data_IF_471035627999
#
_entry.id   IF_471035627999
#
_cell.length_a   1.000
_cell.length_b   1.000
_cell.length_c   1.000
_cell.angle_alpha   90.00
_cell.angle_beta   90.00
_cell.angle_gamma   90.00
#
_symmetry.space_group_name_H-M   'P 1'
#
loop_
_entity.id
_entity.type
_entity.pdbx_description
1 polymer ?
#
# COMPACT_ATOMS: atom_id res chain seq x y z
N UNK A 1 -4.68 -7.55 11.67
CA UNK A 1 -4.37 -8.28 10.55
C UNK A 1 -3.49 -7.24 9.46
N UNK A 2 -3.30 -8.10 8.22
CA UNK A 2 -3.00 -7.49 7.14
C UNK A 2 -4.13 -7.20 6.11
N UNK A 3 -4.00 -6.10 5.06
CA UNK A 3 -5.04 -5.85 4.72
C UNK A 3 -4.10 -5.50 2.89
N UNK A 4 -4.84 -5.94 2.19
CA UNK A 4 -4.34 -5.74 0.43
C UNK A 4 -5.73 -4.92 0.07
N UNK A 5 -5.65 -3.91 -0.57
CA UNK A 5 -6.82 -2.95 -1.00
C UNK A 5 -6.23 -2.80 -2.51
N UNK A 6 -6.94 -3.34 -3.16
CA UNK A 6 -7.71 -2.94 -4.70
C UNK A 6 -8.39 -1.36 -5.09
N UNK A 7 -7.98 -0.75 -5.11
CA UNK A 7 -8.49 0.82 -5.43
C UNK A 7 -9.10 1.05 -7.19
N UNK A 8 -8.87 -0.33 -7.70
CA UNK A 8 -9.66 -0.17 -9.17
C UNK A 8 -10.49 0.36 -9.75
N UNK A 9 -11.67 0.45 -9.27
CA UNK A 9 -13.04 1.34 -9.15
C UNK A 9 -13.02 2.54 -9.11
N UNK A 10 -11.38 2.95 -8.49
CA UNK A 10 -11.21 4.88 -8.38
C UNK A 10 -10.17 5.10 -9.25
N UNK A 11 -9.51 4.02 -9.85
CA UNK A 11 -8.02 4.69 -10.60
C UNK A 11 -8.23 5.65 -11.50
N UNK A 12 -9.02 6.08 -11.64
CA UNK A 12 -9.78 7.38 -12.80
C UNK A 12 -9.75 8.74 -11.95
N UNK A 13 -10.05 8.43 -10.68
CA UNK A 13 -10.20 9.59 -10.08
C UNK A 13 -9.28 9.94 -9.24
N UNK A 14 -8.31 10.98 -9.94
CA UNK A 14 -7.05 11.32 -9.25
C UNK A 14 -7.28 11.91 -7.76
N UNK A 15 -8.44 12.47 -7.51
CA UNK A 15 -8.64 13.27 -6.53
C UNK A 15 -8.63 12.44 -5.11
N UNK A 16 -9.93 10.90 -5.23
CA UNK A 16 -10.05 9.76 -4.69
C UNK A 16 -8.92 9.26 -4.43
N UNK A 17 -8.13 9.03 -5.71
CA UNK A 17 -6.87 8.23 -4.78
C UNK A 17 -5.64 9.30 -3.92
N UNK A 18 -5.57 10.39 -4.33
CA UNK A 18 -4.43 11.53 -3.64
C UNK A 18 -5.16 11.49 -1.94
N UNK A 19 -6.19 11.40 -1.86
CA UNK A 19 -6.77 11.47 -0.64
C UNK A 19 -6.56 10.11 -0.05
N UNK A 20 -7.29 8.81 -0.66
CA UNK A 20 -7.17 7.47 -0.18
C UNK A 20 -5.69 7.09 0.47
N UNK A 21 -4.34 7.50 -0.32
CA UNK A 21 -3.13 7.73 -0.28
C UNK A 21 -2.82 8.65 1.31
N UNK A 22 -3.03 9.62 1.33
CA UNK A 22 -3.26 10.48 2.16
C UNK A 22 -3.56 9.70 3.66
N UNK A 23 -4.87 9.90 3.30
CA UNK A 23 -5.18 8.73 5.06
C UNK A 23 -4.98 7.73 5.20
N UNK A 24 -4.56 6.79 4.21
CA UNK A 24 -3.78 5.43 4.40
C UNK A 24 -2.54 5.75 5.14
N UNK A 25 -1.55 6.99 4.49
CA UNK A 25 -0.40 7.42 5.66
C UNK A 25 -0.67 7.60 6.86
N UNK A 26 -1.28 8.53 7.09
CA UNK A 26 -2.09 9.45 8.63
C UNK A 26 -2.60 7.22 9.52
N UNK A 27 -3.36 6.81 8.76
CA UNK A 27 -3.51 5.63 9.78
C UNK A 27 -1.89 4.70 9.89
N UNK A 28 -1.69 4.75 9.51
CA UNK A 28 0.09 3.70 9.17
C UNK A 28 0.82 4.27 10.29
N UNK A 29 0.73 5.90 10.19
CA UNK A 29 1.34 6.54 11.62
C UNK A 29 1.00 6.34 12.56
N UNK A 30 -0.53 6.19 12.74
CA UNK A 30 -1.27 6.21 13.99
C UNK A 30 -0.57 4.59 14.93
N UNK A 31 -1.02 3.97 13.99
CA UNK A 31 -0.88 2.30 14.56
C UNK A 31 0.39 1.69 14.08
N UNK A 32 1.49 2.54 13.67
CA UNK A 32 2.65 2.34 13.24
C UNK A 32 3.20 1.57 12.38
N UNK A 33 2.03 1.01 11.71
CA UNK A 33 2.64 0.21 10.55
C UNK A 33 3.17 0.55 9.50
N UNK A 34 3.21 0.33 8.24
CA UNK A 34 3.57 0.19 6.78
C UNK A 34 2.22 0.55 5.38
N UNK A 35 2.68 1.22 5.13
CA UNK A 35 1.81 1.37 3.06
C UNK A 35 2.76 1.03 2.58
N UNK A 36 2.69 0.16 1.45
CA UNK A 36 3.53 -0.11 0.17
C UNK A 36 2.30 -0.31 -0.91
N UNK A 37 3.09 0.34 -2.24
CA UNK A 37 2.31 -0.07 -3.32
C UNK A 37 2.71 -1.26 -3.45
N UNK A 38 1.52 -2.43 -4.31
CA UNK A 38 2.24 -3.79 -4.64
C UNK A 38 1.61 -4.15 -5.72
N UNK A 39 1.17 -3.54 -6.68
CA UNK A 39 0.49 -3.36 -7.94
C UNK A 39 0.32 -2.21 -8.73
N UNK A 40 -0.65 -1.48 -9.64
CA UNK A 40 -0.62 -0.48 -10.18
C UNK A 40 -1.85 0.10 -9.33
N UNK A 41 -2.72 -0.72 -8.69
CA UNK A 41 -4.09 -0.11 -8.52
C UNK A 41 -4.23 -1.58 -6.34
N UNK A 42 -3.00 -1.73 -6.45
CA UNK A 42 -3.21 -2.84 -5.17
C UNK A 42 -1.90 -1.97 -3.87
N UNK A 43 -2.78 -1.94 -2.91
CA UNK A 43 -2.36 -1.35 -1.44
C UNK A 43 -2.03 -2.57 -0.76
N UNK A 44 -0.58 -2.63 -0.10
CA UNK A 44 -0.44 -3.55 1.38
C UNK A 44 -0.47 -2.69 2.06
N UNK A 45 -1.03 -2.86 3.56
CA UNK A 45 -1.25 -2.12 4.64
C UNK A 45 -1.04 -3.17 5.88
N UNK A 46 0.00 -3.09 6.65
CA UNK A 46 0.77 -3.27 7.70
C UNK A 46 0.51 -3.08 9.22
N UNK A 47 0.16 -4.25 10.11
CA UNK A 47 -0.12 -3.44 11.44
C UNK A 47 1.74 -2.65 12.15
N UNK A 48 1.86 -2.77 13.36
CA UNK A 48 2.73 -2.42 14.67
C UNK A 48 3.84 -3.95 13.70
N UNK A 49 5.22 -3.42 14.00
CA UNK A 49 6.04 -4.64 13.92
C UNK A 49 6.34 -4.92 12.70
N UNK A 50 5.21 -4.96 11.67
CA UNK A 50 5.28 -5.55 10.02
C UNK A 50 5.73 -4.71 9.47
N UNK A 51 6.90 -4.75 8.59
CA UNK A 51 6.89 -3.75 7.17
C UNK A 51 7.18 -4.45 6.14
N UNK A 52 6.64 -3.99 5.30
CA UNK A 52 7.09 -4.34 4.05
C UNK A 52 8.33 -4.18 3.02
N UNK A 53 8.95 -5.07 2.89
CA UNK A 53 10.76 -4.60 2.19
C UNK A 53 10.42 -4.55 0.62
N UNK A 54 11.09 -3.33 0.53
CA UNK A 54 10.86 -2.70 -0.86
C UNK A 54 11.79 -3.57 -1.99
N UNK A 55 12.61 -4.37 -1.24
CA UNK A 55 13.13 -5.12 -2.34
C UNK A 55 12.31 -6.09 -3.52
N UNK A 56 12.33 -5.96 -4.30
CA UNK A 56 11.51 -7.10 -5.10
C UNK A 56 12.30 -8.37 -5.40
N UNK A 57 11.92 -9.45 -4.93
CA UNK A 57 12.61 -10.54 -5.67
C UNK A 57 12.66 -10.73 -7.01
N UNK A 58 13.81 -10.87 -7.92
CA UNK A 58 13.61 -10.88 -9.38
C UNK A 58 14.30 -12.13 -9.66
N UNK A 59 13.64 -13.01 -10.46
CA UNK A 59 14.27 -14.77 -11.11
C UNK A 59 15.98 -14.08 -11.51
N UNK A 60 16.79 -14.96 -11.13
CA UNK A 60 17.93 -14.41 -11.59
C UNK A 60 18.20 -15.17 -12.89
N UNK A 61 18.05 -14.15 -13.82
CA UNK A 61 19.09 -14.77 -15.28
C UNK A 61 17.64 -14.55 -16.17
N UNK A 62 16.47 -14.10 -16.08
CA UNK A 62 16.08 -13.39 -17.71
C UNK A 62 16.41 -12.25 -18.53
#
# INVERSE_FOLDING_TARGET
DIVLLDYTSLSNDQVAVNRLNSELKNVVRDTGGDVAGVSKNLLALTPAGIKVDRHKLRPEGL
#
